data_IF_622914197640
#
_entry.id   IF_622914197640
#
_cell.length_a   1.000
_cell.length_b   1.000
_cell.length_c   1.000
_cell.angle_alpha   90.00
_cell.angle_beta   90.00
_cell.angle_gamma   90.00
#
_symmetry.space_group_name_H-M   'P 1'
#
loop_
_entity.id
_entity.type
_entity.pdbx_description
1 polymer ?
#
# COMPACT_ATOMS: atom_id res chain seq x y z
N UNK A 1 -9.38 -4.16 2.68
CA UNK A 1 -10.68 -4.40 2.10
C UNK A 1 -11.79 -5.20 2.99
N UNK A 2 -11.47 -6.18 3.84
CA UNK A 2 -11.92 -6.29 4.82
C UNK A 2 -10.78 -6.56 6.65
N UNK A 3 -11.61 -6.25 7.26
CA UNK A 3 -11.42 -6.02 8.67
C UNK A 3 -10.87 -7.08 9.49
N UNK A 4 -11.57 -8.36 9.53
CA UNK A 4 -11.46 -9.40 10.34
C UNK A 4 -10.64 -10.77 9.16
N UNK A 5 -9.88 -11.38 10.33
CA UNK A 5 -8.38 -12.03 9.52
C UNK A 5 -9.92 -13.58 9.28
N UNK A 6 -10.00 -13.69 10.22
CA UNK A 6 -11.15 -14.70 9.53
C UNK A 6 -11.79 -14.88 8.16
N UNK A 7 -12.66 -13.66 7.83
CA UNK A 7 -12.92 -12.78 6.68
C UNK A 7 -11.81 -12.78 5.45
N UNK A 8 -10.30 -12.42 5.51
CA UNK A 8 -9.58 -12.66 5.02
C UNK A 8 -9.32 -13.88 4.68
N UNK A 9 -9.07 -14.97 5.56
CA UNK A 9 -8.82 -16.41 5.14
C UNK A 9 -10.18 -16.62 4.34
N UNK A 10 -10.94 -16.60 4.53
CA UNK A 10 -12.38 -17.30 3.47
C UNK A 10 -12.16 -16.22 1.82
N UNK A 11 -11.55 -15.29 1.93
CA UNK A 11 -11.38 -14.40 0.95
C UNK A 11 -10.83 -15.23 0.03
N UNK A 12 -9.03 -15.63 0.97
CA UNK A 12 -7.89 -16.13 0.09
C UNK A 12 -8.51 -17.60 -0.22
N UNK A 13 -9.51 -18.29 0.36
CA UNK A 13 -9.87 -19.75 -0.12
C UNK A 13 -11.04 -19.79 -1.54
N UNK A 14 -11.01 -19.08 -1.38
CA UNK A 14 -12.61 -18.33 -2.45
C UNK A 14 -11.76 -17.76 -3.73
N UNK A 15 -10.70 -17.36 -3.22
CA UNK A 15 -9.99 -16.53 -4.49
C UNK A 15 -8.86 -18.34 -5.17
N UNK A 16 -8.43 -19.06 -4.25
CA UNK A 16 -7.56 -20.46 -4.62
C UNK A 16 -8.91 -21.12 -5.44
N UNK A 17 -9.97 -20.95 -4.73
CA UNK A 17 -11.21 -21.95 -6.16
C UNK A 17 -11.51 -20.81 -7.61
N UNK A 18 -11.54 -20.00 -7.60
CA UNK A 18 -11.58 -19.09 -8.54
C UNK A 18 -10.40 -19.29 -9.30
N UNK A 19 -9.22 -19.33 -8.82
CA UNK A 19 -7.93 -19.30 -9.86
C UNK A 19 -8.17 -20.72 -10.27
N UNK A 20 -8.36 -22.06 -9.53
CA UNK A 20 -8.29 -23.53 -10.30
C UNK A 20 -9.13 -23.31 -11.24
N UNK A 21 -10.47 -23.00 -10.97
CA UNK A 21 -11.83 -23.06 -12.13
C UNK A 21 -11.60 -22.16 -13.18
N UNK A 22 -10.49 -21.23 -13.28
CA UNK A 22 -10.30 -20.12 -14.72
C UNK A 22 -8.98 -20.28 -14.76
N UNK A 23 -8.15 -21.53 -14.65
CA UNK A 23 -7.06 -21.32 -14.68
C UNK A 23 -6.51 -21.57 -16.22
N UNK A 24 -7.84 -22.18 -17.09
CA UNK A 24 -7.40 -22.44 -18.38
C UNK A 24 -8.05 -21.54 -19.35
N UNK A 25 -8.40 -20.56 -18.63
CA UNK A 25 -8.86 -19.17 -19.84
C UNK A 25 -7.57 -18.44 -19.12
N UNK A 26 -6.81 -18.48 -18.25
CA UNK A 26 -5.63 -17.74 -18.59
C UNK A 26 -4.75 -17.37 -19.61
N UNK A 27 -5.16 -16.27 -20.25
CA UNK A 27 -4.24 -16.38 -21.68
C UNK A 27 -3.09 -15.47 -21.49
N UNK A 28 -2.16 -15.61 -20.62
CA UNK A 28 -0.80 -15.20 -20.16
C UNK A 28 -0.90 -13.26 -20.84
N UNK A 29 -1.74 -12.51 -20.98
CA UNK A 29 -1.40 -10.97 -21.21
C UNK A 29 -1.03 -10.50 -20.06
N UNK A 30 -0.66 -11.04 -18.58
CA UNK A 30 -0.23 -10.60 -17.84
C UNK A 30 0.82 -11.49 -16.67
N UNK A 31 1.76 -11.44 -16.13
CA UNK A 31 2.25 -12.22 -15.05
C UNK A 31 1.39 -13.51 -14.60
N UNK A 32 1.14 -14.56 -14.47
CA UNK A 32 0.29 -15.20 -13.56
C UNK A 32 0.26 -14.92 -12.44
N UNK A 33 1.34 -14.28 -11.32
CA UNK A 33 0.96 -13.90 -9.97
C UNK A 33 0.11 -12.31 -9.98
N UNK A 34 0.12 -11.58 -11.30
CA UNK A 34 -0.50 -10.29 -11.44
C UNK A 34 -2.05 -10.27 -11.57
N UNK A 35 -2.20 -12.06 -12.63
CA UNK A 35 -3.64 -12.26 -12.65
C UNK A 35 -4.15 -12.98 -11.93
N UNK A 36 -3.54 -13.89 -10.36
CA UNK A 36 -4.08 -14.24 -9.17
C UNK A 36 -4.53 -12.53 -8.39
N UNK A 37 -3.51 -11.93 -8.23
CA UNK A 37 -3.66 -10.56 -7.71
C UNK A 37 -4.65 -9.92 -7.74
N UNK A 38 -5.42 -9.73 -9.36
CA UNK A 38 -6.22 -9.52 -9.97
C UNK A 38 -7.86 -10.23 -9.54
N UNK A 39 -7.35 -11.42 -9.30
CA UNK A 39 -8.94 -12.12 -8.80
C UNK A 39 -9.20 -11.79 -7.14
N UNK A 40 -8.35 -11.76 -6.60
CA UNK A 40 -7.94 -11.45 -5.11
C UNK A 40 -8.79 -10.71 -4.62
N UNK A 41 -8.30 -8.91 -5.29
CA UNK A 41 -8.40 -8.06 -4.92
C UNK A 41 -9.83 -7.49 -5.56
N UNK A 42 -10.86 -8.38 -6.61
CA UNK A 42 -12.05 -8.19 -6.82
C UNK A 42 -12.57 -9.01 -5.59
N UNK A 43 -12.51 -10.02 -5.41
CA UNK A 43 -13.03 -10.90 -4.35
C UNK A 43 -12.80 -9.90 -2.65
N UNK A 44 -12.01 -9.42 -2.51
CA UNK A 44 -11.83 -8.67 -1.48
C UNK A 44 -12.70 -7.34 -1.47
N UNK A 45 -12.59 -6.87 -2.20
CA UNK A 45 -13.67 -5.57 -3.03
C UNK A 45 -15.11 -6.04 -2.33
N UNK A 46 -15.78 -6.99 -3.09
CA UNK A 46 -16.88 -7.59 -3.02
C UNK A 46 -16.94 -8.33 -1.85
N UNK A 47 -16.58 -8.64 -0.79
CA UNK A 47 -16.42 -9.10 0.11
C UNK A 47 -16.48 -7.95 1.06
N UNK A 48 -15.53 -6.63 1.38
CA UNK A 48 -15.96 -5.48 1.96
C UNK A 48 -17.56 -4.45 1.73
N UNK A 49 -17.59 -4.83 0.88
CA UNK A 49 -18.37 -4.03 0.32
C UNK A 49 -19.86 -4.87 0.67
N UNK A 50 -20.11 -6.44 1.00
CA UNK A 50 -21.17 -6.73 1.32
C UNK A 50 -21.33 -6.54 3.24
N UNK A 51 -19.86 -6.44 3.31
CA UNK A 51 -19.77 -6.77 5.40
C UNK A 51 -20.41 -5.52 6.05
N UNK A 52 -19.41 -3.75 4.97
CA UNK A 52 -20.13 -2.42 5.13
C UNK A 52 -21.94 -3.18 5.34
N UNK A 53 -22.58 -3.35 4.18
CA UNK A 53 -23.82 -3.35 3.94
C UNK A 53 -24.32 -3.95 5.23
N UNK A 54 -23.87 -5.34 6.14
CA UNK A 54 -24.52 -5.97 6.83
C UNK A 54 -24.17 -4.78 8.34
N UNK A 55 -23.12 -4.20 8.38
CA UNK A 55 -22.89 -3.74 9.28
C UNK A 55 -23.20 -2.30 9.93
N UNK A 56 -24.01 -1.81 8.57
CA UNK A 56 -24.06 0.37 8.87
C UNK A 56 -25.50 0.15 8.11
N UNK A 57 -26.42 0.95 8.86
CA UNK A 57 -26.95 2.22 8.82
C UNK A 57 -26.46 2.93 9.57
N UNK A 58 -24.98 3.20 10.14
CA UNK A 58 -24.67 4.33 10.65
C UNK A 58 -23.27 4.94 10.36
N UNK A 59 -22.59 4.51 9.19
CA UNK A 59 -21.67 5.61 8.91
C UNK A 59 -21.31 5.47 7.29
N UNK A 60 -21.80 6.53 6.98
CA UNK A 60 -21.71 6.88 5.30
C UNK A 60 -20.66 7.82 5.32
N UNK A 61 -19.23 6.96 5.73
CA UNK A 61 -17.63 7.86 5.19
C UNK A 61 -17.45 7.77 4.08
N UNK A 62 -17.56 8.31 3.18
CA UNK A 62 -17.22 8.51 1.70
C UNK A 62 -15.58 8.71 1.66
N UNK A 63 -15.13 7.18 1.13
CA UNK A 63 -13.47 7.30 1.06
C UNK A 63 -12.97 8.09 -0.02
N UNK A 64 -13.63 9.43 -0.75
CA UNK A 64 -13.23 10.43 -1.20
C UNK A 64 -11.99 11.10 -0.26
N UNK A 65 -11.10 11.31 0.62
CA UNK A 65 -10.12 11.84 1.40
C UNK A 65 -8.83 11.99 0.11
N UNK A 66 -8.57 12.15 -0.63
CA UNK A 66 -7.40 12.40 -1.84
C UNK A 66 -6.80 13.97 -1.32
N UNK A 67 -7.36 14.29 -0.40
CA UNK A 67 -6.78 15.60 -0.26
C UNK A 67 -6.27 16.23 1.43
N UNK A 68 -5.70 14.81 1.47
CA UNK A 68 -4.79 14.94 2.90
C UNK A 68 -3.64 15.70 2.45
N UNK A 69 -2.61 16.76 2.30
CA UNK A 69 -1.76 16.99 1.94
C UNK A 69 -0.66 16.61 2.98
N UNK A 70 -0.27 15.16 3.24
CA UNK A 70 0.45 14.31 3.94
C UNK A 70 2.03 15.18 3.94
N UNK A 71 2.78 15.88 3.16
CA UNK A 71 3.43 16.21 2.59
C UNK A 71 3.49 17.65 2.04
N UNK A 72 4.50 18.43 2.90
CA UNK A 72 4.56 19.79 2.22
C UNK A 72 5.07 20.03 0.93
N UNK A 73 4.32 20.03 -0.27
CA UNK A 73 4.97 20.36 -1.78
C UNK A 73 6.15 20.96 -1.84
N UNK A 74 6.16 21.82 -1.16
CA UNK A 74 7.62 22.72 -0.74
C UNK A 74 9.30 21.95 -0.97
N UNK A 75 9.10 20.36 -0.96
CA UNK A 75 9.98 19.62 -0.46
C UNK A 75 10.45 19.14 -1.46
N UNK A 76 9.27 19.07 -2.62
CA UNK A 76 9.90 18.92 -4.11
C UNK A 76 9.97 19.53 -5.41
N UNK A 77 10.80 19.39 -6.00
CA UNK A 77 11.45 20.48 -7.31
C UNK A 77 9.35 20.56 -7.98
N UNK A 78 8.97 21.72 -7.69
CA UNK A 78 8.05 22.14 -8.58
C UNK A 78 7.85 22.60 -10.20
N UNK A 79 8.98 22.55 -10.66
CA UNK A 79 9.32 22.60 -12.03
C UNK A 79 11.13 22.06 -12.45
N UNK A 80 11.02 21.90 -13.88
CA UNK A 80 12.80 21.34 -14.60
C UNK A 80 12.39 20.18 -14.71
N UNK A 81 13.32 19.08 -15.51
CA UNK A 81 13.62 18.01 -15.60
C UNK A 81 13.51 16.94 -14.47
N UNK A 82 13.56 17.73 -13.12
CA UNK A 82 13.44 16.82 -11.82
C UNK A 82 12.45 17.54 -11.27
N UNK A 83 11.41 17.41 -11.52
CA UNK A 83 10.01 17.90 -10.72
C UNK A 83 9.18 16.85 -10.85
N UNK A 84 8.93 17.03 -9.04
CA UNK A 84 8.83 15.73 -8.24
C UNK A 84 9.50 15.02 -7.66
N UNK A 85 10.63 15.29 -7.74
CA UNK A 85 12.07 14.97 -7.07
C UNK A 85 11.99 16.02 -5.90
N UNK A 86 13.44 15.07 -4.67
CA UNK A 86 13.68 15.65 -3.68
C UNK A 86 13.91 16.76 -3.75
N UNK A 87 13.32 18.30 -3.84
CA UNK A 87 14.10 19.93 -3.09
C UNK A 87 15.11 19.56 -2.23
N UNK A 88 15.00 18.96 -0.94
CA UNK A 88 15.56 18.66 0.18
C UNK A 88 15.60 17.41 0.26
N UNK A 89 16.65 16.21 -0.21
CA UNK A 89 17.03 14.72 0.41
C UNK A 89 17.09 14.52 2.24
N UNK A 90 15.97 14.18 2.70
CA UNK A 90 16.27 13.40 3.57
C UNK A 90 17.76 13.40 4.46
N UNK A 91 18.14 14.15 5.78
CA UNK A 91 19.51 13.55 6.15
C UNK A 91 19.73 11.78 6.13
N UNK A 92 20.75 11.77 5.83
CA UNK A 92 21.59 10.91 5.88
C UNK A 92 21.50 10.41 7.22
N UNK A 93 20.94 9.30 7.84
CA UNK A 93 20.23 8.48 8.60
C UNK A 93 21.98 8.23 9.44
N UNK A 94 21.74 8.30 10.86
CA UNK A 94 23.23 8.44 11.76
C UNK A 94 23.43 7.36 11.17
N UNK A 95 24.96 6.39 12.25
CA UNK A 95 26.38 5.37 11.79
C UNK A 95 25.70 3.96 11.96
N UNK A 96 24.14 3.51 12.38
CA UNK A 96 23.76 3.14 12.37
C UNK A 96 22.94 2.88 10.71
N UNK A 97 23.58 1.77 9.88
CA UNK A 97 22.92 1.56 9.05
C UNK A 97 21.65 1.14 8.77
N UNK A 98 20.82 1.47 7.48
CA UNK A 98 19.12 1.24 7.29
C UNK A 98 19.27 -0.16 7.48
N UNK A 99 19.81 -0.98 7.04
CA UNK A 99 20.11 -2.22 7.28
C UNK A 99 19.62 -3.27 8.72
N UNK A 100 20.80 -2.48 9.28
CA UNK A 100 20.81 -3.02 11.07
C UNK A 100 19.75 -2.59 11.65
N UNK A 101 19.14 -1.64 11.37
CA UNK A 101 17.33 -1.00 11.69
C UNK A 101 16.44 -2.05 11.27
N UNK A 102 16.81 -2.39 9.80
CA UNK A 102 15.71 -3.15 9.32
C UNK A 102 15.79 -4.55 9.70
N UNK A 103 17.09 -4.60 10.23
CA UNK A 103 17.47 -6.37 10.62
C UNK A 103 16.43 -6.70 12.22
N UNK A 104 16.18 -5.30 12.85
CA UNK A 104 15.78 -5.54 14.64
C UNK A 104 14.08 -5.90 14.10
N UNK A 105 13.65 -6.74 14.86
CA UNK A 105 12.50 -7.30 14.76
C UNK A 105 11.36 -6.27 14.93
N UNK A 106 11.85 -5.48 15.94
CA UNK A 106 10.95 -4.45 16.23
C UNK A 106 11.10 -3.11 15.10
N UNK A 107 11.55 -3.00 14.65
CA UNK A 107 11.62 -1.79 13.37
C UNK A 107 10.91 -2.26 12.27
N UNK A 108 11.11 -3.89 11.75
CA UNK A 108 9.88 -4.61 10.74
C UNK A 108 8.89 -4.53 11.56
N UNK A 109 8.14 -4.86 12.42
CA UNK A 109 6.99 -4.51 13.31
C UNK A 109 6.49 -3.18 13.89
N UNK A 110 7.54 -2.45 13.32
CA UNK A 110 6.84 -0.83 13.63
C UNK A 110 6.28 -0.50 11.70
N UNK A 111 7.31 -1.30 11.26
CA UNK A 111 6.85 -0.50 9.58
C UNK A 111 5.37 -1.53 9.15
N UNK A 112 5.39 -2.87 9.71
CA UNK A 112 4.04 -3.37 9.28
C UNK A 112 2.82 -2.65 9.81
N UNK A 113 3.32 -2.20 11.25
CA UNK A 113 1.97 -1.43 11.80
C UNK A 113 1.64 0.06 11.25
N UNK A 114 2.86 0.83 10.69
CA UNK A 114 2.62 1.70 10.02
C UNK A 114 1.88 1.38 8.63
N UNK A 115 2.01 0.10 7.56
CA UNK A 115 1.88 -0.36 6.24
C UNK A 115 0.12 -0.38 7.11
N UNK A 116 -0.04 -1.08 8.20
CA UNK A 116 -1.37 -1.41 8.40
C UNK A 116 -2.14 -0.45 8.68
N UNK A 117 -1.72 1.01 9.12
CA UNK A 117 -2.39 1.57 9.40
C UNK A 117 -2.93 2.78 8.01
N UNK A 118 -2.32 2.56 6.58
CA UNK A 118 -2.25 3.67 5.59
C UNK A 118 -3.91 3.30 5.32
N UNK A 119 -4.67 4.41 4.57
CA UNK A 119 -5.61 4.38 3.75
C UNK A 119 -5.78 3.50 2.93
N UNK A 120 -6.80 2.21 2.66
CA UNK A 120 -6.66 1.55 1.77
C UNK A 120 -6.08 1.74 0.25
N UNK A 121 -6.65 2.47 -0.53
CA UNK A 121 -5.61 3.30 -1.42
C UNK A 121 -4.19 3.51 -1.72
N UNK A 122 -3.75 3.78 -0.75
CA UNK A 122 -2.09 3.81 -0.46
C UNK A 122 -1.69 2.88 -0.73
N UNK A 123 -2.07 2.07 0.60
CA UNK A 123 -1.72 0.42 1.18
C UNK A 123 -2.02 -0.62 0.04
N UNK A 124 -2.92 -0.47 -0.95
CA UNK A 124 -3.07 -1.19 -2.12
C UNK A 124 -1.62 -0.98 -3.35
N UNK A 125 -1.73 0.09 -3.28
CA UNK A 125 -0.18 0.77 -4.42
C UNK A 125 0.99 0.06 -3.80
N UNK A 126 1.19 0.34 -2.79
CA UNK A 126 2.27 0.01 -1.81
C UNK A 126 2.63 -1.21 -2.13
N UNK A 127 1.65 -2.35 -1.21
CA UNK A 127 2.02 -3.61 -1.61
C UNK A 127 2.30 -3.91 -3.01
N UNK A 128 1.26 -3.86 -4.29
CA UNK A 128 1.34 -4.36 -4.97
C UNK A 128 3.12 -3.75 -6.21
N UNK A 129 3.48 -2.44 -5.69
CA UNK A 129 4.65 -2.04 -6.62
C UNK A 129 5.87 -2.60 -5.50
N UNK A 130 6.07 -1.98 -4.35
CA UNK A 130 6.72 -2.65 -3.34
C UNK A 130 7.08 -3.83 -2.61
N UNK A 131 6.07 -4.50 -2.08
CA UNK A 131 6.38 -5.81 -1.82
C UNK A 131 6.18 -6.76 -2.81
N UNK A 132 4.96 -6.74 -3.16
CA UNK A 132 4.51 -7.77 -4.86
C UNK A 132 5.70 -7.63 -5.69
N UNK A 133 6.14 -6.56 -6.28
CA UNK A 133 7.04 -6.23 -7.57
C UNK A 133 6.32 -6.55 -8.47
N UNK A 134 4.70 -6.07 -8.80
CA UNK A 134 4.10 -5.85 -9.77
C UNK A 134 4.59 -4.91 -10.66
N UNK A 135 4.66 -4.87 -12.18
CA UNK A 135 5.14 -3.41 -12.65
C UNK A 135 4.01 -2.44 -12.80
N UNK A 136 4.58 -1.60 -12.95
CA UNK A 136 3.38 0.02 -12.95
C UNK A 136 2.06 -0.32 -13.75
N UNK A 137 2.45 -0.46 -15.02
CA UNK A 137 1.49 -0.68 -16.09
C UNK A 137 -0.01 -1.73 -15.37
N UNK A 138 0.27 -3.03 -15.07
CA UNK A 138 -0.16 -3.93 -14.62
C UNK A 138 -1.07 -3.20 -12.99
N UNK A 139 0.00 -2.67 -12.77
CA UNK A 139 -1.03 -1.77 -11.44
C UNK A 139 -1.78 -1.18 -11.68
N UNK A 140 -1.84 -0.39 -12.71
CA UNK A 140 -2.45 0.32 -13.40
C UNK A 140 -4.24 0.02 -13.53
N UNK A 141 -3.81 -0.91 -14.62
CA UNK A 141 -4.72 -2.13 -14.90
C UNK A 141 -5.67 -2.61 -13.45
N UNK A 142 -4.60 -3.48 -12.92
CA UNK A 142 -5.64 -3.83 -11.64
C UNK A 142 -6.66 -2.87 -10.61
N UNK A 143 -6.03 -1.55 -10.05
CA UNK A 143 -6.49 -0.74 -9.78
C UNK A 143 -7.35 0.32 -10.51
N UNK A 144 -7.46 0.30 -11.99
CA UNK A 144 -7.90 1.20 -12.86
C UNK A 144 -7.69 2.66 -12.57
N UNK A 145 -6.25 2.63 -12.12
CA UNK A 145 -6.12 4.13 -12.03
C UNK A 145 -4.77 4.73 -12.93
N UNK A 146 -4.50 6.11 -13.50
CA UNK A 146 -3.86 6.40 -13.85
C UNK A 146 -2.55 6.26 -13.76
N UNK A 147 -1.54 6.63 -13.97
CA UNK A 147 -0.14 6.19 -13.90
C UNK A 147 0.52 7.65 -12.75
N UNK A 148 -0.14 8.15 -13.41
CA UNK A 148 0.39 9.58 -12.16
C UNK A 148 0.07 9.40 -11.12
N UNK A 149 -1.80 9.25 -10.75
CA UNK A 149 -2.48 8.72 -9.82
C UNK A 149 -1.59 7.57 -8.92
N UNK A 150 -0.85 6.77 -9.64
CA UNK A 150 -0.30 5.65 -9.28
C UNK A 150 1.23 5.89 -8.72
N UNK A 151 1.83 6.88 -9.02
CA UNK A 151 2.90 7.19 -8.39
C UNK A 151 2.81 8.67 -7.28
N UNK A 152 1.23 9.57 -7.43
CA UNK A 152 1.37 10.04 -6.50
C UNK A 152 0.96 9.30 -5.07
N UNK A 153 -0.11 8.32 -5.12
CA UNK A 153 -0.48 7.21 -3.71
C UNK A 153 0.64 6.50 -3.71
N UNK A 154 1.61 6.04 -4.49
CA UNK A 154 2.63 5.06 -3.74
C UNK A 154 3.79 6.50 -2.94
N UNK A 155 4.20 7.72 -3.69
CA UNK A 155 4.77 8.65 -3.02
C UNK A 155 4.08 9.05 -1.31
N UNK A 156 2.83 9.35 -0.96
CA UNK A 156 2.03 9.36 -0.36
C UNK A 156 2.64 8.64 0.98
N UNK A 157 2.44 6.66 0.34
CA UNK A 157 2.53 5.47 0.98
C UNK A 157 3.56 5.57 1.58
N UNK A 158 4.72 5.80 0.75
CA UNK A 158 6.13 5.41 1.05
C UNK A 158 6.56 6.68 2.37
N UNK A 159 6.15 7.78 2.29
CA UNK A 159 6.45 8.80 3.21
C UNK A 159 5.41 8.78 4.71
N UNK A 160 4.18 8.37 4.87
CA UNK A 160 3.41 8.15 5.80
C UNK A 160 4.44 6.81 6.59
N UNK A 161 4.76 5.85 5.64
CA UNK A 161 5.54 5.01 6.55
C UNK A 161 6.83 5.03 7.05
N UNK A 162 7.56 6.40 6.50
CA UNK A 162 8.69 6.66 6.63
C UNK A 162 8.58 7.39 7.70
N UNK A 163 7.51 8.21 7.81
CA UNK A 163 7.56 9.26 9.25
C UNK A 163 7.16 8.40 10.56
N UNK A 164 6.33 7.55 10.55
CA UNK A 164 6.36 6.56 11.03
C UNK A 164 7.15 5.35 11.77
N UNK A 165 8.44 5.17 10.80
CA UNK A 165 9.40 4.34 11.38
C UNK A 165 10.54 5.31 11.73
N UNK A 166 10.51 7.09 11.40
CA UNK A 166 11.45 7.83 12.05
C UNK A 166 10.96 7.99 13.63
N UNK A 167 9.61 8.43 13.66
CA UNK A 167 8.62 8.29 15.28
C UNK A 167 9.04 7.42 16.01
N UNK A 168 9.36 6.06 15.44
CA UNK A 168 9.90 4.63 16.12
C UNK A 168 11.04 5.15 16.60
N UNK A 169 12.10 5.34 15.84
CA UNK A 169 13.42 5.20 15.97
C UNK A 169 13.46 6.52 17.26
N UNK A 170 13.27 8.05 17.19
CA UNK A 170 13.61 8.57 17.65
C UNK A 170 12.77 8.59 19.02
N UNK A 171 11.51 8.33 19.21
CA UNK A 171 11.09 7.56 20.81
C UNK A 171 11.76 6.54 21.28
N UNK A 172 12.61 5.35 20.89
CA UNK A 172 13.41 4.55 21.11
C UNK A 172 14.66 5.09 21.72
N UNK A 173 15.25 6.52 20.65
CA UNK A 173 16.15 7.02 21.85
C UNK A 173 15.82 7.96 23.04
N UNK A 174 14.86 8.09 23.40
CA UNK A 174 14.74 9.17 24.55
C UNK A 174 14.29 8.04 25.71
N UNK A 175 14.73 6.61 25.71
CA UNK A 175 14.17 5.87 26.28
C UNK A 175 15.48 5.01 27.00
N UNK A 176 16.33 5.68 26.56
CA UNK A 176 18.01 4.81 27.21
C UNK A 176 18.82 5.93 27.58
#
# INVERSE_FOLDING_TARGET
YVADREVAEEVVQDTWMAVIESLNRFEGRSSLRTWICGILIHKAKDRGVREKRHTTFSAFESYDDDNDEAVDPSRFQQTGEWAGHWAFPPQPWDDQTPEKLLASQQAVSAMQRAIEALPVTLKEVLILRDVEGVDAKEVCELLKITETNLYVRLHRARERVRVAVETYLEGGKKAM
#
